data_IF_697882961785
#
_entry.id   IF_697882961785
#
_cell.length_a   1.000
_cell.length_b   1.000
_cell.length_c   1.000
_cell.angle_alpha   90.00
_cell.angle_beta   90.00
_cell.angle_gamma   90.00
#
_symmetry.space_group_name_H-M   'P 1'
#
loop_
_entity.id
_entity.type
_entity.pdbx_description
1 polymer ?
#
# COMPACT_ATOMS: atom_id res chain seq x y z
N UNK A 1 12.20 3.65 3.38
CA UNK A 1 13.57 3.68 4.61
C UNK A 1 14.60 5.08 4.03
N UNK A 2 14.88 5.37 2.86
CA UNK A 2 15.76 6.18 1.69
C UNK A 2 15.31 7.26 2.44
N UNK A 3 13.89 8.27 2.14
CA UNK A 3 13.80 9.15 2.54
C UNK A 3 14.27 9.65 4.71
N UNK A 4 13.88 8.70 5.15
CA UNK A 4 14.16 8.69 6.74
C UNK A 4 16.09 8.59 6.96
N UNK A 5 16.88 8.23 5.75
CA UNK A 5 17.97 7.94 6.09
C UNK A 5 18.61 9.12 6.06
N UNK A 6 17.98 10.41 5.44
CA UNK A 6 18.62 12.09 5.29
C UNK A 6 18.47 12.34 6.44
N UNK A 7 17.07 12.32 7.24
CA UNK A 7 16.87 12.82 8.90
C UNK A 7 17.85 12.14 9.77
N UNK A 8 17.89 10.59 9.94
CA UNK A 8 18.18 9.91 11.21
C UNK A 8 19.46 9.19 10.74
N UNK A 9 20.65 8.90 11.48
CA UNK A 9 21.12 7.86 11.59
C UNK A 9 20.57 6.23 11.78
N UNK A 10 20.49 5.69 10.88
CA UNK A 10 20.04 4.39 10.82
C UNK A 10 21.31 3.64 10.46
N UNK A 11 20.93 2.31 11.28
CA UNK A 11 21.23 0.85 11.46
C UNK A 11 20.51 -0.30 10.76
N UNK A 12 20.92 -0.83 10.34
CA UNK A 12 20.20 -1.89 9.81
C UNK A 12 20.21 -3.40 10.43
N UNK A 13 19.09 -4.05 10.31
CA UNK A 13 19.29 -5.28 11.22
C UNK A 13 20.39 -6.34 11.34
N UNK A 14 20.84 -6.26 9.74
CA UNK A 14 22.39 -7.04 9.68
C UNK A 14 23.45 -6.53 10.58
N UNK A 15 23.47 -5.49 10.91
CA UNK A 15 24.68 -4.83 11.78
C UNK A 15 24.16 -5.36 13.37
N UNK A 16 23.11 -5.79 13.55
CA UNK A 16 22.50 -5.81 14.94
C UNK A 16 23.57 -6.47 15.50
N UNK A 17 24.34 -7.61 15.09
CA UNK A 17 24.85 -8.63 16.09
C UNK A 17 26.48 -7.70 16.43
N UNK A 18 26.68 -6.55 15.70
CA UNK A 18 27.87 -5.74 16.01
C UNK A 18 27.17 -4.50 17.15
N UNK A 19 26.62 -4.93 17.26
CA UNK A 19 26.40 -3.73 18.56
C UNK A 19 26.71 -3.98 19.91
N UNK A 20 27.27 -2.95 20.23
CA UNK A 20 28.28 -3.05 21.50
C UNK A 20 27.67 -1.77 22.33
N UNK A 21 26.89 -0.81 21.91
CA UNK A 21 26.47 0.30 22.83
C UNK A 21 25.13 0.20 22.64
N UNK A 22 24.79 1.54 23.65
CA UNK A 22 23.21 1.35 23.81
C UNK A 22 22.62 3.05 23.25
N UNK A 23 23.64 3.34 22.15
CA UNK A 23 23.49 4.64 21.44
C UNK A 23 22.20 4.57 20.79
N UNK A 24 21.15 3.97 21.11
CA UNK A 24 19.85 3.95 19.96
C UNK A 24 18.73 4.67 20.96
N UNK A 25 17.92 5.47 20.75
CA UNK A 25 16.76 6.27 21.19
C UNK A 25 15.64 5.35 21.02
N UNK A 26 15.32 4.94 20.10
CA UNK A 26 14.65 4.40 19.16
C UNK A 26 14.68 3.18 18.16
N UNK A 27 13.91 2.03 18.41
CA UNK A 27 13.94 0.63 17.61
C UNK A 27 12.64 1.26 16.52
N UNK A 28 13.26 1.09 15.32
CA UNK A 28 11.61 0.98 14.35
C UNK A 28 11.70 -0.06 13.44
N UNK A 29 10.43 -0.91 13.91
CA UNK A 29 10.02 -1.87 13.55
C UNK A 29 9.20 -1.92 11.95
N UNK A 30 9.70 -2.31 10.95
CA UNK A 30 9.15 -1.94 9.73
C UNK A 30 7.46 -2.98 9.41
N UNK A 31 8.20 -4.19 9.73
CA UNK A 31 7.47 -5.38 10.35
C UNK A 31 6.75 -5.50 11.14
N UNK A 32 5.50 -5.32 11.67
CA UNK A 32 5.19 -6.21 13.09
C UNK A 32 5.18 -7.30 13.42
N UNK A 33 4.81 -8.04 12.87
CA UNK A 33 5.27 -9.52 12.62
C UNK A 33 6.49 -10.23 13.30
N UNK A 34 7.70 -9.19 13.15
CA UNK A 34 9.12 -9.38 13.80
C UNK A 34 9.44 -8.76 14.78
N UNK A 35 8.70 -7.24 15.41
CA UNK A 35 8.89 -6.74 16.45
C UNK A 35 9.44 -7.28 17.28
N UNK A 36 8.38 -8.39 18.20
CA UNK A 36 8.79 -9.33 19.24
C UNK A 36 10.70 -9.82 18.97
N UNK A 37 10.96 -10.38 18.05
CA UNK A 37 11.75 -10.48 17.68
C UNK A 37 13.37 -9.92 17.75
N UNK A 38 12.99 -8.50 17.61
CA UNK A 38 14.09 -7.32 17.05
C UNK A 38 13.72 -6.66 18.54
N UNK A 39 12.67 -6.63 19.59
CA UNK A 39 12.93 -5.98 20.74
C UNK A 39 14.02 -7.08 21.30
N UNK A 40 13.68 -8.36 21.89
CA UNK A 40 14.21 -10.04 22.25
C UNK A 40 15.71 -9.61 21.99
N UNK A 41 16.30 -9.26 20.49
CA UNK A 41 17.63 -9.29 20.01
C UNK A 41 18.19 -7.76 20.52
N UNK A 42 17.43 -7.06 20.69
CA UNK A 42 18.33 -5.69 21.22
C UNK A 42 18.07 -5.68 22.65
N UNK A 43 17.41 -6.27 23.61
CA UNK A 43 17.84 -6.25 24.79
C UNK A 43 18.68 -7.43 25.37
N UNK A 44 18.77 -8.38 24.80
CA UNK A 44 19.87 -8.85 24.88
C UNK A 44 21.10 -8.98 24.55
N UNK A 45 21.47 -7.98 23.83
CA UNK A 45 22.59 -7.27 23.53
C UNK A 45 22.86 -5.96 24.54
N UNK A 46 21.86 -5.54 24.87
CA UNK A 46 22.29 -4.21 25.55
C UNK A 46 21.41 -4.08 27.16
N UNK A 47 21.14 -5.31 27.65
CA UNK A 47 20.42 -4.94 28.34
C UNK A 47 19.57 -3.99 28.87
N UNK A 48 18.63 -3.05 28.01
CA UNK A 48 17.88 -2.21 28.27
C UNK A 48 16.51 -2.92 27.54
N UNK A 49 15.18 -2.33 28.09
CA UNK A 49 14.00 -2.58 27.06
C UNK A 49 14.21 -1.14 25.97
N UNK A 50 13.85 -1.08 24.62
CA UNK A 50 13.76 -0.48 23.93
C UNK A 50 12.47 0.67 23.57
N UNK A 51 12.15 1.67 23.04
CA UNK A 51 11.22 2.17 22.64
C UNK A 51 10.92 2.44 21.55
N UNK A 52 9.98 1.07 20.71
CA UNK A 52 9.93 0.85 19.68
C UNK A 52 8.26 1.94 18.78
N UNK A 53 8.82 2.20 17.59
CA UNK A 53 8.01 2.49 16.78
C UNK A 53 7.85 2.01 15.52
N UNK A 54 6.66 1.58 14.69
CA UNK A 54 6.82 1.08 13.61
C UNK A 54 5.94 1.73 12.54
N UNK A 55 5.94 0.74 11.65
CA UNK A 55 4.64 1.04 10.28
C UNK A 55 4.11 -0.23 9.90
N UNK A 56 2.84 -0.45 9.29
CA UNK A 56 2.71 -1.48 9.21
C UNK A 56 1.55 -1.19 7.54
N UNK A 57 2.18 -1.27 6.64
CA UNK A 57 1.12 -1.06 4.98
C UNK A 57 0.78 -2.33 4.98
N UNK A 58 1.34 -3.59 5.67
CA UNK A 58 0.30 -4.44 4.91
C UNK A 58 0.15 -5.56 6.30
N UNK A 59 -1.69 -6.02 6.67
CA UNK A 59 -1.78 -6.36 7.23
C UNK A 59 -2.53 -7.79 6.88
N UNK A 60 -2.40 -8.81 7.36
CA UNK A 60 -2.91 -10.46 7.63
C UNK A 60 -4.68 -10.28 8.11
N UNK A 61 -5.38 -9.92 6.85
CA UNK A 61 -6.96 -10.41 7.25
C UNK A 61 -7.93 -11.47 6.51
N UNK A 62 -8.90 -11.91 6.57
CA UNK A 62 -9.64 -12.49 5.98
C UNK A 62 -9.74 -12.67 4.58
N UNK A 63 -10.40 -11.22 4.36
CA UNK A 63 -10.64 -10.25 3.34
C UNK A 63 -9.28 -10.11 2.28
N UNK A 64 -8.31 -11.01 2.54
CA UNK A 64 -7.05 -10.75 1.59
C UNK A 64 -7.05 -12.28 1.11
N UNK A 65 -6.75 -12.41 0.06
CA UNK A 65 -6.65 -13.74 -0.64
C UNK A 65 -5.76 -14.83 -0.21
N UNK A 66 -4.39 -13.91 0.21
CA UNK A 66 -3.36 -14.86 0.58
C UNK A 66 -3.02 -14.99 2.78
N UNK A 67 -4.77 -14.86 2.72
CA UNK A 67 -4.65 -14.81 4.65
C UNK A 67 -4.09 -15.98 5.11
N UNK A 68 -3.04 -15.40 5.99
CA UNK A 68 -2.56 -16.34 7.40
C UNK A 68 -3.06 -15.86 8.50
N UNK A 69 -3.92 -16.84 9.48
CA UNK A 69 -3.97 -16.51 10.75
C UNK A 69 -2.87 -16.38 11.52
N UNK A 70 -1.77 -17.03 11.54
CA UNK A 70 -0.51 -16.89 12.46
C UNK A 70 0.16 -15.80 12.29
N UNK A 71 0.27 -14.95 10.88
CA UNK A 71 0.68 -13.92 10.63
C UNK A 71 0.08 -12.82 11.25
N UNK A 72 -1.76 -13.17 11.28
CA UNK A 72 -2.40 -11.70 11.17
C UNK A 72 -2.09 -12.31 12.98
N UNK A 73 -2.07 -13.15 14.17
CA UNK A 73 -1.40 -12.83 15.60
C UNK A 73 -0.51 -12.26 15.82
N UNK A 74 0.76 -12.77 15.13
CA UNK A 74 1.77 -12.18 14.67
C UNK A 74 2.18 -10.77 14.67
N UNK A 75 0.96 -9.68 14.07
CA UNK A 75 0.66 -8.54 13.80
C UNK A 75 0.41 -7.90 14.48
N UNK A 76 -0.60 -8.15 15.49
CA UNK A 76 -1.01 -8.03 16.43
C UNK A 76 -0.10 -7.69 17.82
N UNK A 77 0.48 -8.87 17.58
CA UNK A 77 1.67 -9.17 19.16
C UNK A 77 2.27 -8.01 19.04
N UNK A 78 2.92 -7.76 17.82
CA UNK A 78 4.19 -6.72 17.39
C UNK A 78 3.56 -5.35 17.16
N UNK A 79 2.45 -5.53 17.26
CA UNK A 79 1.84 -3.83 17.25
C UNK A 79 1.87 -3.43 18.64
N UNK A 80 1.22 -4.21 19.87
CA UNK A 80 1.20 -4.09 21.00
C UNK A 80 3.10 -4.13 21.51
N UNK A 81 3.58 -4.00 21.33
CA UNK A 81 4.88 -3.92 21.60
C UNK A 81 5.20 -2.47 21.38
N UNK A 82 4.51 -1.89 20.53
CA UNK A 82 5.01 -0.16 20.16
C UNK A 82 4.54 0.59 20.66
N UNK A 83 5.33 1.57 20.92
CA UNK A 83 4.19 2.97 21.32
C UNK A 83 3.58 3.34 20.68
N UNK A 84 4.22 3.55 19.22
CA UNK A 84 3.28 3.89 17.73
C UNK A 84 3.55 3.38 16.83
N UNK A 85 2.36 2.69 15.92
CA UNK A 85 2.66 1.92 14.59
C UNK A 85 1.78 3.17 13.57
N UNK A 86 2.23 3.44 12.61
CA UNK A 86 2.00 4.15 11.38
C UNK A 86 1.16 2.96 10.96
N UNK A 87 0.32 3.33 10.09
CA UNK A 87 -0.51 2.62 8.70
C UNK A 87 -0.55 3.32 7.47
N UNK A 88 -1.27 2.76 6.33
CA UNK A 88 -1.31 3.58 5.12
C UNK A 88 -2.73 4.86 5.45
N UNK A 89 -3.75 4.19 6.13
CA UNK A 89 -4.87 4.84 6.15
C UNK A 89 -5.64 4.79 7.09
N UNK A 90 -6.93 5.90 7.07
CA UNK A 90 -8.13 5.38 8.48
C UNK A 90 -8.56 4.16 8.34
N UNK A 91 -9.13 3.79 6.88
CA UNK A 91 -9.69 2.86 6.42
C UNK A 91 -8.88 1.25 7.01
N UNK A 92 -7.64 1.48 6.87
CA UNK A 92 -6.73 0.21 7.56
C UNK A 92 -6.92 0.30 8.91
N UNK A 93 -7.00 1.32 9.74
CA UNK A 93 -6.73 1.17 10.90
C UNK A 93 -8.08 1.06 11.66
N UNK A 94 -9.09 1.42 11.05
CA UNK A 94 -10.66 0.64 11.13
C UNK A 94 -10.21 -0.42 11.13
N UNK A 95 -10.13 -1.04 9.81
CA UNK A 95 -10.27 -3.15 9.31
C UNK A 95 -9.24 -3.67 10.93
N UNK A 96 -7.97 -3.02 11.03
CA UNK A 96 -7.23 -3.94 12.16
C UNK A 96 -7.91 -3.65 13.60
N UNK A 97 -8.64 -2.42 13.69
CA UNK A 97 -9.28 -2.54 15.09
C UNK A 97 -10.81 -3.50 15.00
N UNK A 98 -11.72 -4.05 14.30
CA UNK A 98 -12.67 -4.71 13.86
C UNK A 98 -11.92 -6.20 13.77
N UNK A 99 -10.91 -6.30 13.12
CA UNK A 99 -10.25 -7.66 13.63
C UNK A 99 -9.52 -7.81 14.76
N UNK A 100 -9.18 -6.80 15.43
CA UNK A 100 -8.91 -7.44 16.57
C UNK A 100 -9.99 -7.21 17.70
N UNK A 101 -10.94 -6.55 17.99
CA UNK A 101 -12.05 -6.83 18.57
C UNK A 101 -12.56 -8.32 18.20
N UNK A 102 -12.72 -9.21 17.45
CA UNK A 102 -12.73 -10.24 17.38
C UNK A 102 -12.01 -11.53 17.78
N UNK A 103 -10.67 -10.93 18.19
CA UNK A 103 -9.71 -12.07 18.89
C UNK A 103 -9.53 -11.81 20.33
N UNK A 104 -9.59 -10.25 20.54
CA UNK A 104 -8.97 -9.81 21.49
C UNK A 104 -10.25 -9.48 22.71
N UNK A 105 -9.55 -9.18 23.97
CA UNK A 105 -10.39 -8.26 25.01
C UNK A 105 -10.43 -6.65 25.07
N UNK A 106 -11.66 -5.78 25.24
CA UNK A 106 -11.70 -4.63 24.26
C UNK A 106 -10.51 -3.71 25.48
N UNK A 107 -9.78 -3.87 26.23
CA UNK A 107 -8.25 -3.52 26.96
C UNK A 107 -7.32 -3.78 25.64
N UNK A 108 -6.73 -4.52 25.28
CA UNK A 108 -5.88 -4.66 24.14
C UNK A 108 -6.50 -3.74 22.94
N UNK A 109 -7.77 -3.80 22.28
CA UNK A 109 -8.39 -3.45 21.49
C UNK A 109 -8.47 -1.42 21.49
N UNK A 110 -8.54 -1.01 22.58
CA UNK A 110 -8.10 0.16 23.08
C UNK A 110 -6.78 1.11 23.20
N UNK A 111 -5.47 -0.23 23.53
CA UNK A 111 -4.35 -0.19 23.52
C UNK A 111 -3.75 -0.13 22.52
N UNK A 112 -4.11 -0.66 21.25
CA UNK A 112 -4.09 -0.64 19.60
C UNK A 112 -4.66 0.68 18.96
N UNK A 113 -6.05 1.03 19.36
CA UNK A 113 -6.43 2.63 19.32
C UNK A 113 -5.75 3.54 19.35
N UNK A 114 -5.14 3.69 20.59
CA UNK A 114 -4.51 4.42 20.96
C UNK A 114 -2.34 4.55 20.17
N UNK A 115 -2.33 3.34 19.99
CA UNK A 115 -0.58 3.14 19.48
C UNK A 115 -1.24 3.51 17.73
N UNK A 116 -2.14 2.83 16.79
CA UNK A 116 -2.26 2.63 15.37
C UNK A 116 -2.19 4.00 15.14
N UNK A 117 -1.89 4.87 14.11
CA UNK A 117 -2.08 6.50 13.92
C UNK A 117 -1.91 6.06 11.92
N UNK A 118 -2.66 7.13 11.12
CA UNK A 118 -2.90 7.00 9.94
C UNK A 118 -1.40 7.97 9.54
N UNK A 119 -0.49 7.39 8.59
CA UNK A 119 0.01 7.98 7.85
C UNK A 119 0.43 7.68 7.04
N UNK A 120 0.17 8.63 5.72
CA UNK A 120 -0.82 8.64 4.16
C UNK A 120 1.38 8.48 3.81
N UNK A 121 1.18 7.74 2.63
CA UNK A 121 2.53 7.51 2.11
C UNK A 121 2.70 9.38 1.39
N UNK A 122 3.80 9.47 1.61
CA UNK A 122 4.15 10.64 0.77
C UNK A 122 4.55 10.94 -0.33
N UNK A 123 4.47 11.58 -1.38
CA UNK A 123 4.90 11.50 -2.97
C UNK A 123 5.62 13.13 -3.14
N UNK A 124 6.78 12.54 -4.02
CA UNK A 124 7.32 14.06 -4.16
C UNK A 124 6.45 14.98 -4.82
N UNK A 125 6.23 15.76 -4.96
CA UNK A 125 5.51 17.34 -5.86
C UNK A 125 6.14 17.20 -6.95
N UNK A 126 5.26 16.88 -7.73
CA UNK A 126 5.83 16.91 -9.58
C UNK A 126 5.04 17.65 -10.07
N UNK A 127 5.52 18.48 -11.09
CA UNK A 127 4.83 19.33 -12.22
C UNK A 127 3.66 18.96 -12.88
N UNK A 128 2.18 18.61 -12.95
CA UNK A 128 0.88 18.08 -13.20
C UNK A 128 0.39 17.85 -14.30
N UNK A 129 1.62 18.40 -15.15
CA UNK A 129 1.33 19.00 -16.74
C UNK A 129 1.24 17.54 -17.20
N UNK A 130 0.11 16.56 -17.31
CA UNK A 130 0.34 15.36 -18.08
C UNK A 130 -0.03 15.94 -19.67
N UNK A 131 0.91 15.05 -20.65
CA UNK A 131 0.23 15.03 -21.57
C UNK A 131 -0.07 14.13 -22.59
N UNK A 132 -1.49 13.70 -22.36
CA UNK A 132 -2.48 12.49 -22.69
C UNK A 132 -1.98 11.73 -24.17
N UNK A 133 -1.54 11.17 -24.65
CA UNK A 133 -1.49 10.25 -25.94
C UNK A 133 -2.43 9.83 -26.42
N UNK A 134 -3.92 9.79 -27.33
CA UNK A 134 -4.86 9.43 -27.71
C UNK A 134 -5.70 9.32 -26.47
N UNK A 135 -6.29 8.25 -26.71
CA UNK A 135 -7.86 7.35 -25.55
C UNK A 135 -6.49 5.85 -24.92
N UNK A 136 -5.35 6.56 -24.30
CA UNK A 136 -4.85 5.55 -23.13
C UNK A 136 -5.33 5.29 -22.17
N UNK A 137 -5.26 4.47 -21.56
CA UNK A 137 -6.03 3.40 -20.83
C UNK A 137 -4.59 2.76 -20.15
N UNK A 138 -4.74 2.92 -18.50
CA UNK A 138 -3.14 2.63 -17.83
C UNK A 138 -4.26 1.30 -16.80
N UNK A 139 -3.61 0.14 -16.87
CA UNK A 139 -3.72 -0.70 -15.20
C UNK A 139 -1.89 -1.08 -14.67
N UNK A 140 -1.54 -0.55 -14.32
CA UNK A 140 -0.26 -0.67 -13.79
C UNK A 140 0.25 -1.45 -11.96
N UNK A 141 -1.24 -2.10 -12.04
CA UNK A 141 -1.25 -3.26 -11.27
C UNK A 141 -0.52 -4.56 -11.11
N UNK A 142 -0.87 -5.19 -10.09
CA UNK A 142 -0.11 -6.95 -10.73
C UNK A 142 -1.41 -7.42 -11.29
N UNK A 143 -1.00 -9.07 -11.54
CA UNK A 143 -2.10 -9.87 -12.01
C UNK A 143 -2.85 -10.24 -10.94
N UNK A 144 -3.45 -10.20 -9.76
CA UNK A 144 -3.73 -10.66 -8.52
C UNK A 144 -4.83 -10.66 -8.71
N UNK A 145 -5.45 -11.75 -7.41
CA UNK A 145 -7.38 -11.51 -7.18
C UNK A 145 -7.89 -10.51 -6.91
N UNK A 146 -6.85 -9.85 -5.85
CA UNK A 146 -6.77 -8.47 -4.73
C UNK A 146 -7.09 -7.67 -5.71
N UNK A 147 -6.06 -7.41 -6.89
CA UNK A 147 -6.41 -6.52 -7.79
C UNK A 147 -7.21 -5.92 -8.52
N UNK A 148 -7.84 -6.97 -8.41
CA UNK A 148 -9.12 -7.28 -9.28
C UNK A 148 -9.15 -7.40 -11.57
N UNK A 149 -7.77 -7.99 -11.20
CA UNK A 149 -6.84 -8.05 -12.95
C UNK A 149 -7.90 -8.86 -13.91
N UNK A 150 -8.98 -9.40 -13.76
CA UNK A 150 -9.57 -10.55 -14.50
C UNK A 150 -11.17 -9.57 -14.61
N UNK A 151 -11.25 -8.95 -13.29
CA UNK A 151 -12.99 -8.36 -13.81
C UNK A 151 -11.99 -7.20 -14.60
N UNK A 152 -10.97 -6.11 -14.52
CA UNK A 152 -10.76 -5.14 -15.77
C UNK A 152 -10.60 -6.48 -17.26
N UNK A 153 -10.00 -6.72 -17.13
CA UNK A 153 -9.62 -7.36 -18.68
C UNK A 153 -11.36 -7.77 -19.35
N UNK A 154 -12.20 -8.37 -18.46
CA UNK A 154 -13.71 -8.62 -18.69
C UNK A 154 -14.06 -7.16 -18.96
N UNK A 155 -13.97 -5.81 -17.87
CA UNK A 155 -14.93 -4.86 -18.67
C UNK A 155 -13.99 -3.97 -20.15
N UNK A 156 -12.73 -4.35 -20.31
CA UNK A 156 -12.09 -4.15 -21.42
C UNK A 156 -12.51 -5.13 -22.58
N UNK A 157 -12.86 -5.56 -22.37
CA UNK A 157 -13.39 -6.78 -23.56
C UNK A 157 -14.65 -6.58 -24.11
N UNK A 158 -15.62 -5.98 -22.61
CA UNK A 158 -16.77 -5.73 -23.22
C UNK A 158 -16.62 -4.00 -24.03
N UNK A 159 -15.78 -3.04 -23.77
CA UNK A 159 -16.19 -2.00 -23.99
C UNK A 159 -15.01 -2.02 -25.28
N UNK A 160 -14.01 -3.33 -25.67
CA UNK A 160 -13.65 -3.08 -26.80
C UNK A 160 -14.59 -3.60 -28.08
N UNK A 161 -16.02 -4.84 -27.70
CA UNK A 161 -17.12 -4.89 -28.58
C UNK A 161 -17.85 -3.34 -29.07
N UNK A 162 -17.70 -2.26 -27.90
CA UNK A 162 -18.13 -1.51 -28.59
C UNK A 162 -17.32 -0.02 -29.30
N UNK A 163 -16.16 -0.05 -28.93
CA UNK A 163 -15.22 0.43 -29.26
C UNK A 163 -14.16 -0.33 -29.85
N UNK A 164 -13.38 0.67 -30.28
CA UNK A 164 -11.88 -0.35 -31.02
C UNK A 164 -10.89 1.43 -31.25
N UNK A 165 -11.55 1.79 -30.54
CA UNK A 165 -10.31 3.56 -30.86
C UNK A 165 -9.79 4.05 -29.42
N UNK A 166 -9.12 2.96 -28.62
CA UNK A 166 -8.16 2.76 -27.43
C UNK A 166 -7.33 1.86 -27.19
N UNK A 167 -6.20 2.10 -26.49
CA UNK A 167 -5.62 1.47 -26.07
C UNK A 167 -5.04 0.89 -24.51
N UNK A 168 -5.40 0.02 -24.03
CA UNK A 168 -4.65 -0.56 -22.67
C UNK A 168 -3.19 -1.06 -22.53
N UNK A 169 -2.81 -0.12 -21.30
CA UNK A 169 -0.84 -0.10 -21.08
C UNK A 169 -0.84 -1.02 -19.81
N UNK A 170 -0.05 -1.84 -19.68
CA UNK A 170 0.41 -2.73 -18.59
C UNK A 170 1.38 -2.66 -18.37
N UNK A 171 1.75 -2.06 -16.67
CA UNK A 171 3.18 -1.99 -16.72
C UNK A 171 4.17 -3.96 -16.33
N UNK A 172 3.27 -4.21 -15.37
CA UNK A 172 3.66 -5.97 -14.73
C UNK A 172 3.58 -6.96 -15.17
N UNK A 173 2.36 -7.02 -16.28
CA UNK A 173 1.39 -8.25 -16.68
C UNK A 173 1.05 -7.58 -18.11
N UNK A 174 1.02 -8.88 -18.67
CA UNK A 174 0.39 -9.02 -20.14
C UNK A 174 -0.98 -9.61 -20.43
N UNK A 175 -1.35 -8.26 -20.80
CA UNK A 175 -3.46 -8.87 -20.98
C UNK A 175 -3.10 -10.03 -22.41
N UNK A 176 -2.31 -9.78 -23.11
CA UNK A 176 -2.59 -10.57 -24.66
C UNK A 176 -3.42 -10.27 -25.56
N UNK A 177 -4.22 -8.81 -25.62
CA UNK A 177 -5.11 -8.50 -26.05
C UNK A 177 -5.22 -7.56 -27.26
N UNK A 178 -6.16 -7.78 -28.22
CA UNK A 178 -5.67 -6.69 -29.84
C UNK A 178 -5.59 -5.12 -29.29
N UNK A 179 -6.13 -5.33 -28.02
CA UNK A 179 -6.20 -3.34 -27.80
C UNK A 179 -5.10 -3.10 -26.62
N UNK A 180 -4.32 -4.11 -26.36
CA UNK A 180 -3.69 -4.05 -25.04
C UNK A 180 -1.98 -3.96 -25.72
N UNK A 181 -1.06 -3.28 -25.16
CA UNK A 181 0.30 -3.38 -24.94
C UNK A 181 1.05 -3.08 -23.41
N UNK A 182 1.88 -4.34 -23.11
CA UNK A 182 2.95 -4.33 -22.19
C UNK A 182 3.77 -3.55 -22.47
N UNK A 183 4.36 -2.22 -21.00
CA UNK A 183 5.22 -1.87 -21.19
C UNK A 183 6.70 -1.95 -20.44
N UNK A 184 7.68 -2.21 -21.22
CA UNK A 184 8.60 -2.59 -19.79
C UNK A 184 9.29 -1.26 -19.69
N UNK A 185 9.36 -1.13 -18.39
CA UNK A 185 10.07 0.00 -17.50
C UNK A 185 11.25 -0.54 -16.31
N UNK A 186 12.41 0.26 -17.07
CA UNK A 186 13.41 -0.01 -16.36
C UNK A 186 13.77 0.68 -15.37
N UNK A 187 13.45 2.03 -14.85
CA UNK A 187 13.72 2.85 -13.68
C UNK A 187 12.46 3.93 -13.32
N UNK A 188 12.03 4.04 -12.08
CA UNK A 188 11.22 4.74 -11.57
C UNK A 188 10.71 6.23 -12.54
N UNK A 189 11.54 6.69 -12.82
CA UNK A 189 11.86 7.98 -13.60
C UNK A 189 11.24 7.89 -15.03
N UNK A 190 11.37 6.61 -15.74
CA UNK A 190 10.87 5.92 -16.77
C UNK A 190 9.63 5.67 -16.75
N UNK A 191 8.91 5.53 -15.88
CA UNK A 191 7.87 4.89 -15.05
C UNK A 191 7.19 6.09 -15.25
N UNK A 192 7.30 7.25 -14.01
CA UNK A 192 6.55 8.33 -14.40
C UNK A 192 6.30 9.06 -15.22
N UNK A 193 7.35 9.45 -16.43
CA UNK A 193 7.60 9.57 -17.77
C UNK A 193 5.93 8.85 -18.15
N UNK A 194 6.29 7.66 -18.56
CA UNK A 194 5.42 6.80 -19.38
C UNK A 194 4.12 7.42 -18.49
N UNK A 195 3.82 6.87 -17.14
CA UNK A 195 2.43 7.75 -16.44
C UNK A 195 2.17 9.21 -17.05
N UNK A 196 2.54 10.00 -17.73
CA UNK A 196 2.16 11.17 -17.89
C UNK A 196 1.75 11.20 -19.07
N UNK A 197 1.67 10.20 -19.75
CA UNK A 197 1.14 9.81 -21.39
C UNK A 197 0.41 9.32 -21.23
N UNK A 198 -0.52 8.99 -20.10
CA UNK A 198 -1.54 8.25 -20.05
C UNK A 198 -2.93 9.39 -19.52
N UNK A 199 -3.99 9.18 -20.71
CA UNK A 199 -5.34 9.42 -20.44
C UNK A 199 -6.00 9.20 -19.12
N UNK A 200 -6.07 8.42 -18.70
CA UNK A 200 -6.79 7.67 -17.00
C UNK A 200 -6.05 6.39 -17.14
N UNK A 201 -6.12 5.89 -15.63
CA UNK A 201 -5.89 4.76 -15.21
C UNK A 201 -7.09 4.27 -14.63
N UNK A 202 -7.30 2.86 -14.10
CA UNK A 202 -8.33 1.96 -13.33
C UNK A 202 -7.53 1.21 -12.32
N UNK A 203 -8.32 1.66 -11.16
CA UNK A 203 -8.07 0.66 -10.02
C UNK A 203 -9.41 -0.59 -9.26
N UNK A 204 -9.03 -1.65 -9.39
CA UNK A 204 -10.10 -2.06 -9.44
C UNK A 204 -10.43 -3.48 -8.53
N UNK A 205 -9.79 -3.09 -7.18
CA UNK A 205 -9.61 -4.28 -6.23
C UNK A 205 -11.14 -4.22 -5.28
N UNK A 206 -11.57 -5.19 -4.76
CA UNK A 206 -12.47 -5.57 -4.33
C UNK A 206 -12.87 -5.77 -2.89
N UNK A 207 -11.70 -6.40 -2.41
CA UNK A 207 -12.06 -7.07 -0.84
C UNK A 207 -11.60 -6.27 -0.32
N UNK A 208 -9.40 -6.02 -0.54
CA UNK A 208 -8.53 -5.24 0.03
C UNK A 208 -7.46 -4.22 -0.60
N UNK A 209 -7.52 -3.20 0.10
CA UNK A 209 -6.42 -2.12 -0.33
C UNK A 209 -6.16 -1.15 0.54
N UNK A 210 -5.21 -1.37 1.00
CA UNK A 210 -4.83 -0.79 2.77
C UNK A 210 -4.29 0.87 2.15
N UNK A 211 -3.65 0.61 0.86
CA UNK A 211 -3.12 2.31 -0.65
C UNK A 211 -2.39 1.29 -1.61
N UNK A 212 -2.92 2.28 -2.67
CA UNK A 212 -2.08 1.88 -3.88
C UNK A 212 -1.14 3.09 -4.03
N UNK A 213 -0.18 2.46 -4.00
CA UNK A 213 1.21 3.71 -4.52
C UNK A 213 1.22 3.41 -5.98
N UNK A 214 0.43 2.48 -7.23
CA UNK A 214 0.08 2.74 -8.43
C UNK A 214 -0.75 3.33 -8.84
N UNK A 215 -1.58 3.98 -7.66
CA UNK A 215 -3.09 4.77 -8.37
C UNK A 215 -2.21 6.19 -7.97
N UNK A 216 -1.66 6.40 -6.68
CA UNK A 216 -0.83 7.07 -5.99
C UNK A 216 0.02 8.19 -7.06
N UNK A 217 1.12 7.47 -7.76
CA UNK A 217 1.39 7.59 -8.61
C UNK A 217 1.07 8.06 -9.88
N UNK A 218 0.07 7.69 -10.30
CA UNK A 218 -0.64 8.24 -11.55
C UNK A 218 -1.45 9.80 -11.12
N UNK A 219 -2.14 9.90 -10.30
CA UNK A 219 -2.37 10.71 -9.96
C UNK A 219 -1.59 11.98 -9.40
N UNK A 220 0.01 11.80 -9.15
CA UNK A 220 0.84 12.29 -8.84
C UNK A 220 0.87 13.01 -10.19
N UNK A 221 0.91 12.25 -11.12
CA UNK A 221 1.59 12.98 -12.88
C UNK A 221 0.47 12.89 -13.34
N UNK A 222 -0.66 13.44 -13.14
CA UNK A 222 -1.99 14.27 -13.43
C UNK A 222 -2.76 13.29 -13.76
N UNK A 223 -2.69 12.17 -13.96
CA UNK A 223 -3.94 11.35 -14.57
C UNK A 223 -4.84 10.54 -13.79
N UNK A 224 -5.67 11.52 -14.08
CA UNK A 224 -6.97 11.10 -12.84
C UNK A 224 -7.36 9.07 -13.26
N UNK A 225 -7.60 8.81 -12.31
CA UNK A 225 -8.20 7.22 -12.08
C UNK A 225 -9.22 6.80 -12.11
N UNK A 226 -10.27 6.15 -12.33
CA UNK A 226 -11.27 5.41 -12.18
C UNK A 226 -11.12 4.57 -11.11
N UNK A 227 -12.12 4.74 -9.71
CA UNK A 227 -11.70 3.59 -8.75
C UNK A 227 -12.71 3.41 -8.28
N UNK A 228 -12.97 2.33 -6.94
CA UNK A 228 -14.24 2.08 -6.72
C UNK A 228 -14.42 2.97 -5.24
N UNK A 229 -15.56 3.02 -5.06
CA UNK A 229 -16.01 3.91 -4.03
C UNK A 229 -16.28 2.98 -2.51
N UNK A 230 -14.80 2.31 -2.22
CA UNK A 230 -14.52 1.87 -1.10
C UNK A 230 -13.21 1.47 -0.73
N UNK A 231 -12.96 1.11 0.52
CA UNK A 231 -11.56 0.57 0.93
C UNK A 231 -11.05 2.04 1.57
N UNK A 232 -10.13 2.14 0.86
CA UNK A 232 -9.09 3.57 1.48
C UNK A 232 -9.26 4.56 0.22
N UNK A 233 -10.25 4.57 -1.00
CA UNK A 233 -9.79 4.60 -2.39
C UNK A 233 -10.53 6.40 -2.12
N UNK A 234 -12.00 6.71 -1.15
CA UNK A 234 -12.29 7.63 -1.20
C UNK A 234 -11.60 8.36 -0.16
N UNK A 235 -11.03 7.81 0.31
CA UNK A 235 -9.54 8.75 1.77
C UNK A 235 -8.36 9.35 0.95
N UNK A 236 -8.01 8.48 -0.35
CA UNK A 236 -6.84 8.97 -1.13
C UNK A 236 -7.65 9.90 -1.97
N UNK A 237 -8.86 10.06 -2.66
CA UNK A 237 -9.41 10.81 -3.51
C UNK A 237 -10.52 12.30 -2.87
N UNK A 238 -11.11 12.06 -2.01
CA UNK A 238 -11.82 12.90 -1.56
C UNK A 238 -13.32 11.89 -2.06
N UNK A 239 -14.68 11.97 -1.45
CA UNK A 239 -15.47 11.46 -1.33
C UNK A 239 -16.29 12.08 -2.74
N UNK A 240 -15.88 13.54 -2.73
CA UNK A 240 -16.42 13.49 -3.76
C UNK A 240 -15.57 13.81 -5.78
N UNK A 241 -14.67 12.82 -5.37
CA UNK A 241 -13.98 12.71 -6.30
C UNK A 241 -15.11 12.15 -7.17
N UNK A 242 -14.66 12.17 -8.58
CA UNK A 242 -16.27 12.17 -10.04
C UNK A 242 -15.94 10.99 -10.46
N UNK A 243 -14.95 10.53 -9.86
CA UNK A 243 -14.44 9.15 -11.36
C UNK A 243 -14.26 8.04 -10.07
N UNK A 244 -15.17 8.20 -8.66
CA UNK A 244 -15.03 7.08 -7.74
C UNK A 244 -16.93 6.06 -8.30
N UNK A 245 -17.10 4.64 -8.22
CA UNK A 245 -17.72 4.20 -8.85
C UNK A 245 -18.38 3.01 -7.87
N UNK A 246 -19.72 2.94 -8.05
CA UNK A 246 -20.08 1.89 -6.39
C UNK A 246 -20.52 0.38 -6.54
N UNK A 247 -20.35 0.37 -8.35
CA UNK A 247 -20.81 -0.94 -9.31
C UNK A 247 -19.80 -1.48 -9.72
N UNK A 248 -20.31 -2.00 -11.07
CA UNK A 248 -19.67 -2.54 -12.56
C UNK A 248 -19.67 -1.12 -13.27
N UNK A 249 -19.01 -0.64 -13.62
CA UNK A 249 -18.96 0.36 -14.76
C UNK A 249 -18.95 -0.36 -16.25
#
# INVERSE_FOLDING_TARGET
PNAMRTHFNFTELKDVLKWKTTDYDVLYSHLPEHTDQLVNLFSNNTNITPKVVGYCHWYEVPENTAYNKTMLMANFAGMLEMEECGVNSEWLKSLVLEKAGDIYQDTYVDKLKNIIQPHYLGIDKVDMKSKPKGKSIVFNHRDNDYTGFRWFVKQMDKLYEKRQDFTVYTTLTDMNKPYSKRMKIHSRDEYLKFLKTMRVGVGCFDKYSAWSIATTDSLSMGVPYVLPNKLCYPEMVGKDYPLLYDKDF
#
